data_IF_588378730174
#
_entry.id   IF_588378730174
#
_cell.length_a   1.000
_cell.length_b   1.000
_cell.length_c   1.000
_cell.angle_alpha   90.00
_cell.angle_beta   90.00
_cell.angle_gamma   90.00
#
_symmetry.space_group_name_H-M   'P 1'
#
loop_
_entity.id
_entity.type
_entity.pdbx_description
1 polymer ?
#
# COMPACT_ATOMS: atom_id res chain seq x y z
N UNK A 1 1.52 -43.41 3.03
CA UNK A 1 2.27 -42.48 1.93
C UNK A 1 1.44 -42.04 0.64
N UNK A 2 0.96 -40.63 1.08
CA UNK A 2 0.10 -39.87 0.12
C UNK A 2 0.85 -38.97 -0.99
N UNK A 3 0.48 -38.97 -2.38
CA UNK A 3 1.27 -38.16 -3.05
C UNK A 3 0.37 -37.13 -3.97
N UNK A 4 -0.01 -35.90 -3.83
CA UNK A 4 -0.70 -35.03 -4.54
C UNK A 4 0.06 -34.06 -5.08
N UNK A 5 -0.54 -33.64 -6.56
CA UNK A 5 0.16 -32.84 -7.75
C UNK A 5 -0.67 -31.63 -7.29
N UNK A 6 -0.19 -29.92 -7.48
CA UNK A 6 -1.10 -29.19 -7.77
C UNK A 6 -0.42 -28.51 -8.65
N UNK A 7 -1.24 -27.70 -9.68
CA UNK A 7 -0.60 -26.93 -10.77
C UNK A 7 0.02 -25.19 -10.09
N UNK A 8 0.67 -25.47 -10.48
CA UNK A 8 2.10 -24.16 -9.81
C UNK A 8 3.04 -23.60 -11.10
N UNK A 9 2.70 -22.24 -10.99
CA UNK A 9 4.05 -21.31 -12.07
C UNK A 9 5.58 -21.39 -11.33
N UNK A 10 6.51 -21.12 -11.92
CA UNK A 10 7.83 -21.47 -11.17
C UNK A 10 7.61 -20.13 -10.80
N UNK A 11 7.44 -18.92 -11.36
CA UNK A 11 7.65 -17.65 -10.27
C UNK A 11 6.80 -17.33 -9.15
N UNK A 12 5.45 -18.42 -9.11
CA UNK A 12 4.82 -18.61 -8.34
C UNK A 12 5.41 -18.85 -7.32
N UNK A 13 6.18 -20.49 -7.66
CA UNK A 13 6.97 -21.32 -6.54
C UNK A 13 8.00 -20.62 -5.94
N UNK A 14 9.16 -20.16 -6.61
CA UNK A 14 10.08 -19.57 -6.40
C UNK A 14 9.59 -17.90 -5.12
N UNK A 15 8.49 -17.40 -5.11
CA UNK A 15 8.06 -16.53 -4.50
C UNK A 15 8.11 -16.90 -2.86
N UNK A 16 7.26 -18.40 -2.74
CA UNK A 16 6.79 -18.90 -1.83
C UNK A 16 7.51 -19.82 -1.19
N UNK A 17 8.84 -20.32 -2.01
CA UNK A 17 9.39 -22.01 -1.00
C UNK A 17 9.54 -21.90 0.05
N UNK A 18 10.64 -20.78 0.30
CA UNK A 18 10.97 -21.02 1.62
C UNK A 18 10.03 -20.61 2.27
N UNK A 19 8.60 -20.12 2.36
CA UNK A 19 7.84 -20.23 3.52
C UNK A 19 7.14 -21.26 3.38
N UNK A 20 7.17 -22.29 2.95
CA UNK A 20 6.67 -23.53 2.62
C UNK A 20 7.38 -24.61 3.21
N UNK A 21 9.04 -24.17 2.66
CA UNK A 21 9.76 -24.96 3.47
C UNK A 21 9.80 -24.61 5.13
N UNK A 22 9.63 -23.81 5.32
CA UNK A 22 10.12 -23.41 6.85
C UNK A 22 8.80 -23.29 7.47
N UNK A 23 7.75 -23.35 6.94
CA UNK A 23 6.22 -23.42 7.49
C UNK A 23 5.38 -24.91 8.12
N UNK A 24 5.90 -26.31 7.57
CA UNK A 24 5.35 -27.24 7.70
C UNK A 24 6.20 -28.49 7.05
N UNK A 25 7.26 -28.04 6.40
CA UNK A 25 7.87 -29.53 6.00
C UNK A 25 8.50 -30.31 7.31
N UNK A 26 7.95 -31.35 7.53
CA UNK A 26 9.08 -32.49 8.43
C UNK A 26 10.09 -33.45 7.55
N UNK A 27 11.06 -33.89 8.48
CA UNK A 27 11.88 -34.60 7.64
C UNK A 27 11.09 -35.73 6.28
N UNK A 28 9.84 -36.01 6.63
CA UNK A 28 9.16 -37.27 6.08
C UNK A 28 8.44 -36.61 4.79
N UNK A 29 8.30 -35.20 4.30
CA UNK A 29 7.73 -34.67 3.36
C UNK A 29 8.72 -34.53 2.24
N UNK A 30 8.38 -34.60 0.95
CA UNK A 30 8.95 -34.74 0.03
C UNK A 30 8.72 -32.78 -1.24
N UNK A 31 8.77 -32.48 -1.56
CA UNK A 31 8.45 -31.45 -2.70
C UNK A 31 9.66 -31.08 -3.59
N UNK A 32 8.62 -31.32 -4.63
CA UNK A 32 9.29 -31.47 -6.02
C UNK A 32 8.22 -30.43 -7.18
N UNK A 33 9.44 -29.87 -7.36
CA UNK A 33 8.72 -28.31 -8.17
C UNK A 33 9.02 -29.25 -9.51
N UNK A 34 7.85 -29.51 -10.64
CA UNK A 34 8.41 -29.69 -12.07
C UNK A 34 7.74 -28.48 -12.83
N UNK A 35 8.53 -27.27 -13.53
CA UNK A 35 8.57 -25.98 -14.46
C UNK A 35 7.67 -26.36 -15.28
N UNK A 36 8.56 -27.81 -15.58
CA UNK A 36 8.43 -27.98 -17.42
C UNK A 36 6.85 -28.11 -17.56
N UNK A 37 6.38 -29.13 -16.42
CA UNK A 37 4.91 -29.47 -16.55
C UNK A 37 4.12 -28.25 -16.31
N UNK A 38 4.51 -27.40 -15.59
CA UNK A 38 4.01 -26.61 -14.10
C UNK A 38 3.05 -26.97 -12.70
N UNK A 39 4.07 -28.23 -12.09
CA UNK A 39 3.39 -28.64 -11.09
C UNK A 39 4.03 -29.13 -9.93
N UNK A 40 3.71 -28.54 -8.78
CA UNK A 40 4.53 -28.97 -7.95
C UNK A 40 3.59 -30.97 -7.35
N UNK A 41 4.40 -31.45 -7.29
CA UNK A 41 4.36 -32.79 -6.40
C UNK A 41 4.81 -32.31 -4.83
N UNK A 42 4.03 -33.24 -4.10
CA UNK A 42 3.91 -32.89 -2.73
C UNK A 42 3.99 -34.71 -2.40
N UNK A 43 4.82 -35.40 -1.66
CA UNK A 43 5.18 -37.00 -1.02
C UNK A 43 4.54 -36.49 0.34
N UNK A 44 4.36 -37.15 1.57
CA UNK A 44 4.53 -37.49 2.51
C UNK A 44 3.48 -38.60 3.31
N UNK A 45 3.63 -38.48 4.63
CA UNK A 45 2.29 -38.74 5.47
C UNK A 45 1.37 -37.94 5.36
N UNK A 46 -0.24 -38.70 5.24
CA UNK A 46 -1.18 -38.41 4.75
C UNK A 46 -1.51 -37.31 5.19
N UNK A 47 -1.63 -37.05 6.75
CA UNK A 47 -2.09 -36.04 7.72
C UNK A 47 -0.89 -34.74 7.05
N UNK A 48 0.34 -35.00 6.89
CA UNK A 48 1.36 -33.88 6.60
C UNK A 48 1.09 -33.77 5.21
N UNK A 49 0.71 -33.93 4.50
CA UNK A 49 0.42 -33.60 2.61
C UNK A 49 -0.87 -32.80 3.12
N UNK A 50 -1.94 -33.38 3.92
CA UNK A 50 -3.33 -32.28 3.70
C UNK A 50 -2.98 -31.12 4.16
N UNK A 51 -1.84 -31.05 5.53
CA UNK A 51 -1.51 -29.72 5.85
C UNK A 51 -0.82 -28.73 4.86
N UNK A 52 0.19 -29.82 4.15
CA UNK A 52 1.04 -29.10 3.25
C UNK A 52 0.25 -28.44 2.09
N UNK A 53 -0.92 -29.03 1.63
CA UNK A 53 -1.80 -28.58 0.31
C UNK A 53 -2.72 -27.31 1.02
N UNK A 54 -2.97 -26.84 2.18
CA UNK A 54 -3.49 -26.00 2.46
C UNK A 54 -2.90 -24.79 2.71
N UNK A 55 -1.22 -24.95 3.21
CA UNK A 55 -0.67 -24.34 3.15
C UNK A 55 0.00 -23.87 1.49
N UNK A 56 0.43 -24.27 0.89
CA UNK A 56 0.68 -24.09 -0.35
C UNK A 56 -0.44 -23.27 -0.96
N UNK A 57 -1.77 -24.09 -1.23
CA UNK A 57 -2.97 -23.36 -1.97
C UNK A 57 -3.29 -21.92 -1.38
N UNK A 58 -2.70 -21.67 -0.32
CA UNK A 58 -2.84 -19.96 0.69
C UNK A 58 -2.07 -19.27 0.32
N UNK A 59 -0.67 -19.66 0.08
CA UNK A 59 0.66 -19.15 -0.48
C UNK A 59 0.30 -18.85 -1.97
N UNK A 60 0.29 -19.79 -2.68
CA UNK A 60 -0.08 -19.41 -3.66
C UNK A 60 -1.07 -18.39 -4.03
N UNK A 61 -2.30 -18.09 -3.62
CA UNK A 61 -3.27 -17.27 -4.02
C UNK A 61 -2.58 -16.33 -3.57
N UNK A 62 -1.97 -15.83 -2.44
CA UNK A 62 -1.21 -14.83 -2.00
C UNK A 62 0.00 -14.33 -3.17
N UNK A 63 0.89 -15.07 -3.40
CA UNK A 63 2.08 -14.93 -4.29
C UNK A 63 1.30 -14.76 -5.73
N UNK A 64 0.19 -15.24 -6.40
CA UNK A 64 -0.14 -14.97 -7.33
C UNK A 64 -0.42 -13.45 -7.41
N UNK A 65 -1.76 -12.97 -6.16
CA UNK A 65 -1.90 -11.70 -6.62
C UNK A 65 -0.83 -10.68 -6.29
N UNK A 66 0.37 -10.67 -5.58
CA UNK A 66 1.55 -9.78 -5.11
C UNK A 66 2.07 -9.67 -6.78
N UNK A 67 1.90 -10.75 -7.84
CA UNK A 67 3.27 -10.82 -8.77
C UNK A 67 1.79 -9.81 -9.80
N UNK A 68 0.65 -10.65 -9.63
CA UNK A 68 -0.01 -9.78 -10.63
C UNK A 68 -0.40 -8.17 -10.40
N UNK A 69 -0.15 -7.75 -8.91
CA UNK A 69 -0.27 -6.48 -8.75
C UNK A 69 1.03 -5.49 -8.90
N UNK A 70 2.08 -6.28 -9.14
CA UNK A 70 3.55 -5.76 -9.42
C UNK A 70 3.56 -5.69 -10.77
N UNK A 71 3.10 -6.61 -11.55
CA UNK A 71 3.19 -6.29 -13.27
C UNK A 71 2.15 -5.32 -13.42
N UNK A 72 0.48 -4.87 -12.56
CA UNK A 72 -0.13 -4.28 -13.84
C UNK A 72 -0.08 -2.68 -12.78
N UNK A 73 0.29 -2.47 -11.67
CA UNK A 73 0.57 -1.27 -10.71
C UNK A 73 1.16 -0.27 -11.40
N UNK A 74 0.66 1.18 -11.23
CA UNK A 74 1.02 2.15 -12.02
C UNK A 74 1.34 3.31 -11.04
N UNK A 75 2.16 4.01 -10.97
CA UNK A 75 2.85 5.61 -10.05
C UNK A 75 1.96 6.27 -10.40
N UNK A 76 1.43 6.68 -10.07
CA UNK A 76 1.22 8.94 -10.07
C UNK A 76 1.67 9.63 -8.96
N UNK A 77 2.43 10.47 -9.69
CA UNK A 77 2.60 11.58 -9.01
C UNK A 77 1.78 13.31 -9.38
N UNK A 78 1.51 13.18 -7.89
CA UNK A 78 0.70 14.37 -8.22
C UNK A 78 1.50 16.03 -7.16
N UNK A 79 1.00 17.31 -7.76
CA UNK A 79 1.30 18.61 -7.39
C UNK A 79 0.31 18.71 -6.05
N UNK A 80 1.46 18.85 -4.59
CA UNK A 80 -0.05 18.85 -3.41
C UNK A 80 1.14 19.68 -2.55
N UNK A 81 0.82 20.78 -2.46
CA UNK A 81 1.61 21.70 -1.36
C UNK A 81 2.06 20.76 0.37
N UNK A 82 2.75 21.28 0.95
CA UNK A 82 2.59 20.81 2.10
C UNK A 82 1.67 20.65 3.01
N UNK A 83 0.62 21.89 2.93
CA UNK A 83 -0.77 22.96 3.87
C UNK A 83 -1.29 21.40 3.13
N UNK A 84 -1.59 22.05 1.72
CA UNK A 84 -2.40 20.81 0.99
C UNK A 84 -2.83 19.65 1.98
N UNK A 85 -1.64 19.08 2.01
CA UNK A 85 -1.31 17.56 2.26
C UNK A 85 -1.72 17.04 3.38
N UNK A 86 -1.02 17.81 4.61
CA UNK A 86 -1.28 18.08 6.07
C UNK A 86 -3.13 17.98 6.07
N UNK A 87 -3.95 18.98 5.63
CA UNK A 87 -5.30 18.81 5.60
C UNK A 87 -5.63 17.70 4.88
N UNK A 88 -5.15 17.22 4.03
CA UNK A 88 -5.89 16.23 3.53
C UNK A 88 -5.70 14.75 4.59
N UNK A 89 -4.61 14.85 4.70
CA UNK A 89 -3.86 13.93 6.47
C UNK A 89 -5.40 13.74 7.18
N UNK A 90 -5.49 15.14 7.51
CA UNK A 90 -6.34 15.77 9.08
C UNK A 90 -8.16 14.76 8.32
N UNK A 91 -8.36 15.06 6.92
CA UNK A 91 -9.57 14.63 6.10
C UNK A 91 -9.27 13.14 5.86
N UNK A 92 -8.81 12.12 6.30
CA UNK A 92 -8.17 11.06 6.59
C UNK A 92 -7.43 10.35 5.14
N UNK A 93 -7.06 10.99 4.39
CA UNK A 93 -6.34 10.44 3.29
C UNK A 93 -5.67 9.00 3.58
N UNK A 94 -5.33 8.47 4.53
CA UNK A 94 -4.79 7.32 4.52
C UNK A 94 -5.52 6.58 4.98
N UNK A 95 -6.71 6.78 5.74
CA UNK A 95 -7.85 6.27 5.95
C UNK A 95 -8.39 5.43 4.20
N UNK A 96 -8.68 6.63 3.89
CA UNK A 96 -9.63 6.21 2.25
C UNK A 96 -8.89 5.52 1.33
N UNK A 97 -7.26 5.13 1.41
CA UNK A 97 -6.32 4.87 0.98
C UNK A 97 -6.53 3.26 1.17
N UNK A 98 -5.82 3.62 2.69
CA UNK A 98 -6.36 1.86 2.78
C UNK A 98 -7.59 1.31 2.51
N UNK A 99 -9.00 1.78 2.71
CA UNK A 99 -10.08 1.21 2.59
C UNK A 99 -10.37 1.03 1.44
N UNK A 100 -9.97 1.70 0.05
CA UNK A 100 -9.61 1.65 -1.25
C UNK A 100 -8.57 -0.24 -1.88
N UNK A 101 -8.29 0.22 -1.12
CA UNK A 101 -6.53 -0.90 -0.81
C UNK A 101 -5.55 -0.66 -0.43
N UNK A 102 -5.33 -1.61 0.55
CA UNK A 102 -4.98 -2.05 1.65
C UNK A 102 -3.46 -1.96 1.18
N UNK A 103 -2.91 -2.34 0.23
CA UNK A 103 -1.83 -2.68 -0.69
C UNK A 103 -1.29 -1.34 -1.35
N UNK A 104 -2.13 -0.83 -1.87
CA UNK A 104 -1.99 0.46 -2.35
C UNK A 104 -0.53 1.07 -1.11
N UNK A 105 0.52 2.03 -2.42
CA UNK A 105 1.65 3.01 -1.44
C UNK A 105 0.60 3.87 -1.67
N UNK A 106 1.02 4.88 -0.54
CA UNK A 106 0.68 6.21 -0.55
C UNK A 106 2.32 7.25 0.08
N UNK A 107 2.50 8.01 -0.26
CA UNK A 107 4.00 8.43 0.25
C UNK A 107 4.15 10.31 -0.28
N UNK A 108 4.68 11.02 0.60
CA UNK A 108 4.55 12.23 0.44
C UNK A 108 6.10 12.69 -0.14
N UNK A 109 6.56 12.79 -0.91
CA UNK A 109 7.79 14.02 -1.11
C UNK A 109 8.45 15.09 -0.74
N UNK A 110 8.67 15.66 0.41
CA UNK A 110 8.66 16.76 0.69
C UNK A 110 9.75 18.04 0.23
N UNK A 111 10.74 17.27 -0.45
CA UNK A 111 11.96 18.01 -1.52
C UNK A 111 10.78 18.75 -2.80
N UNK A 112 10.63 17.55 -2.98
CA UNK A 112 9.71 17.48 -4.54
C UNK A 112 8.29 17.69 -4.04
N UNK A 113 7.94 18.36 -2.92
CA UNK A 113 6.26 18.80 -2.57
C UNK A 113 4.97 17.85 -3.63
N UNK A 114 5.69 16.59 -3.89
CA UNK A 114 4.71 15.69 -4.80
C UNK A 114 4.25 14.71 -3.55
N UNK A 115 2.94 14.23 -4.15
CA UNK A 115 2.69 13.18 -3.47
C UNK A 115 2.50 12.30 -4.79
N UNK A 116 2.90 11.11 -3.94
CA UNK A 116 2.96 9.61 -4.71
C UNK A 116 1.69 9.01 -4.45
N UNK A 117 1.24 8.01 -5.59
CA UNK A 117 0.61 6.87 -5.76
C UNK A 117 0.80 5.51 -6.12
N UNK A 118 0.74 4.63 -5.58
CA UNK A 118 0.83 3.61 -6.22
C UNK A 118 0.13 2.56 -6.31
N UNK A 119 -0.75 1.56 -7.32
CA UNK A 119 -1.26 0.57 -7.01
C UNK A 119 -1.69 0.22 -8.47
N UNK A 120 -2.84 -0.41 -8.15
CA UNK A 120 -3.76 -0.61 -10.02
C UNK A 120 -4.19 0.47 -10.46
N UNK A 121 -4.27 0.34 -11.91
CA UNK A 121 -5.53 1.75 -12.22
C UNK A 121 -6.12 2.25 -11.61
N UNK A 122 -7.26 1.29 -11.52
CA UNK A 122 -8.39 1.53 -11.05
C UNK A 122 -8.76 1.69 -9.28
N UNK A 123 -7.70 1.83 -8.46
CA UNK A 123 -7.17 2.16 -7.15
C UNK A 123 -6.84 3.54 -7.64
N UNK A 124 -5.76 3.80 -7.80
CA UNK A 124 -4.39 4.88 -8.42
C UNK A 124 -6.04 6.33 -8.54
N UNK A 125 -6.90 5.87 -9.56
CA UNK A 125 -7.40 6.85 -10.06
C UNK A 125 -8.94 7.81 -8.97
N UNK A 126 -9.64 6.37 -8.27
CA UNK A 126 -9.98 6.79 -7.20
C UNK A 126 -9.97 7.70 -6.08
N UNK A 127 -8.85 7.38 -5.36
CA UNK A 127 -7.99 8.23 -4.51
C UNK A 127 -7.54 9.37 -5.13
N UNK A 128 -6.99 9.33 -6.18
CA UNK A 128 -6.79 10.53 -6.98
C UNK A 128 -8.09 11.05 -7.06
N UNK A 129 -9.41 10.66 -7.97
CA UNK A 129 -10.47 11.78 -7.43
C UNK A 129 -11.06 12.02 -6.06
N UNK A 130 -10.85 11.82 -4.94
CA UNK A 130 -11.09 11.99 -4.09
C UNK A 130 -10.06 13.07 -3.48
N UNK A 131 -8.94 13.39 -3.91
CA UNK A 131 -7.68 14.04 -3.20
C UNK A 131 -8.63 15.17 -4.25
N UNK A 132 -8.97 15.49 -5.39
CA UNK A 132 -9.56 16.51 -6.79
C UNK A 132 -10.37 16.87 -5.95
N UNK A 133 -11.38 16.14 -5.50
CA UNK A 133 -12.61 16.90 -5.02
C UNK A 133 -12.67 17.77 -3.94
N UNK A 134 -11.27 16.90 -2.79
CA UNK A 134 -11.31 18.19 -1.70
C UNK A 134 -10.93 19.72 -2.22
N UNK A 135 -9.30 19.20 -3.25
CA UNK A 135 -8.62 20.69 -3.82
C UNK A 135 -9.94 21.57 -3.79
N UNK A 136 -10.87 21.08 -4.87
CA UNK A 136 -12.06 21.86 -5.56
C UNK A 136 -12.85 22.23 -4.19
N UNK A 137 -13.59 21.38 -3.59
CA UNK A 137 -14.32 21.83 -2.13
C UNK A 137 -13.61 22.98 -1.29
N UNK A 138 -11.84 23.21 -1.02
CA UNK A 138 -11.32 23.97 -0.40
C UNK A 138 -11.81 25.70 -0.82
N UNK A 139 -12.20 26.36 0.21
CA UNK A 139 -12.65 27.50 -0.25
C UNK A 139 -11.31 28.34 0.56
N UNK A 140 -10.53 28.98 -1.04
CA UNK A 140 -9.61 29.89 -1.08
C UNK A 140 -10.10 31.25 -0.75
N UNK A 141 -9.78 31.69 0.31
CA UNK A 141 -9.89 33.71 0.88
C UNK A 141 -8.26 34.19 0.65
N UNK A 142 -8.17 35.35 -0.55
CA UNK A 142 -7.20 36.30 -0.25
C UNK A 142 -7.56 36.77 0.48
N UNK A 143 -6.20 37.25 1.56
CA UNK A 143 -6.58 38.05 2.45
C UNK A 143 -5.19 39.35 2.55
N UNK A 144 -5.44 40.44 2.25
CA UNK A 144 -4.71 41.10 2.64
C UNK A 144 -3.91 41.20 4.34
N UNK A 145 -3.02 40.96 4.19
CA UNK A 145 -2.77 41.08 5.83
C UNK A 145 -1.21 42.09 5.52
N UNK A 146 -1.52 43.34 6.22
CA UNK A 146 0.08 44.23 6.25
C UNK A 146 1.12 43.65 6.21
N UNK A 147 2.17 44.02 6.06
CA UNK A 147 3.27 43.05 5.82
C UNK A 147 4.25 43.42 7.28
N UNK A 148 4.08 44.01 8.77
CA UNK A 148 3.92 44.23 9.72
C UNK A 148 3.54 43.14 10.61
N UNK A 149 2.72 42.45 10.59
CA UNK A 149 1.70 41.40 10.85
C UNK A 149 2.18 39.85 10.64
N UNK A 150 2.96 40.05 9.05
CA UNK A 150 3.69 38.79 8.91
C UNK A 150 5.06 38.57 9.66
N UNK A 151 5.72 39.61 9.87
CA UNK A 151 6.79 39.10 10.39
C UNK A 151 6.76 38.52 11.68
N UNK A 152 5.65 38.71 12.58
CA UNK A 152 5.97 37.87 13.66
C UNK A 152 5.61 36.25 13.61
N UNK A 153 4.68 35.68 12.75
CA UNK A 153 4.96 34.52 11.95
C UNK A 153 5.95 33.80 11.28
N UNK A 154 6.42 34.84 10.80
CA UNK A 154 7.80 34.37 10.08
C UNK A 154 9.03 34.24 11.13
N UNK A 155 8.89 34.60 12.37
CA UNK A 155 10.08 34.62 13.15
C UNK A 155 9.70 33.25 13.95
N UNK A 156 9.03 32.46 13.37
CA UNK A 156 8.28 31.15 14.25
C UNK A 156 8.23 29.56 12.94
N UNK A 157 7.96 28.54 13.29
CA UNK A 157 7.68 28.07 12.43
C UNK A 157 6.02 27.79 12.11
N UNK A 158 5.45 28.23 10.94
CA UNK A 158 4.14 28.79 10.52
C UNK A 158 3.48 27.67 10.68
N UNK A 159 4.25 26.29 10.21
CA UNK A 159 3.43 24.91 10.51
C UNK A 159 3.01 24.43 11.94
N UNK A 160 4.18 24.40 12.88
CA UNK A 160 4.17 24.42 14.06
C UNK A 160 3.05 25.28 15.10
N UNK A 161 3.20 26.42 14.49
CA UNK A 161 1.71 27.52 15.05
C UNK A 161 0.95 27.14 14.36
N UNK A 162 0.60 27.11 13.12
CA UNK A 162 -0.92 26.27 13.09
C UNK A 162 -1.62 25.30 13.38
N UNK A 163 -0.90 24.23 14.08
CA UNK A 163 -1.31 23.13 14.21
C UNK A 163 -1.80 23.22 15.78
N UNK A 164 -1.23 24.16 16.62
CA UNK A 164 -1.39 25.10 17.70
C UNK A 164 -2.44 25.33 17.89
N UNK A 165 -2.62 26.08 17.28
CA UNK A 165 -4.15 27.20 17.14
C UNK A 165 -5.24 26.67 16.63
N UNK A 166 -5.04 26.35 15.22
CA UNK A 166 -6.49 25.81 14.62
C UNK A 166 -6.43 24.20 14.63
N UNK A 167 -5.67 23.37 14.88
CA UNK A 167 -5.94 21.78 14.75
C UNK A 167 -6.04 21.78 15.91
N UNK A 168 -5.20 22.03 17.19
CA UNK A 168 -6.05 22.13 18.50
C UNK A 168 -7.38 22.06 19.02
N UNK A 169 -7.75 23.18 18.14
CA UNK A 169 -9.79 23.77 18.27
C UNK A 169 -10.37 22.61 17.32
N UNK A 170 -10.03 21.57 16.58
CA UNK A 170 -10.56 21.02 15.63
C UNK A 170 -10.95 21.28 14.28
N UNK A 171 -10.10 22.81 14.14
CA UNK A 171 -10.28 23.41 12.53
C UNK A 171 -9.08 23.25 11.71
N UNK A 172 -9.08 22.38 10.87
CA UNK A 172 -8.29 21.90 9.67
C UNK A 172 -7.41 22.87 8.86
N UNK A 173 -6.92 23.88 9.37
CA UNK A 173 -6.02 25.04 8.57
C UNK A 173 -4.91 25.19 8.57
N UNK A 174 -4.29 25.60 8.46
CA UNK A 174 -2.95 26.11 7.67
C UNK A 174 -2.60 27.47 7.74
#
# INVERSE_FOLDING_TARGET
>A
MELFECAMFECVWEAVENEVRSGGVKEDAVLLMDASRGALTVAGLAEDTKRLRRLVESLMKRAMSQIQRQRDSVSLEMDVSPAMFYILQQEGLRKHAADEAPEMGLSYRDDAKKLVLSGLVSEVYKVESWIQERKLRMRKKQMKLDPHILDFPRSVDSMEMSQDLFTSRAISAV
#
